data_IF_555147913411
#
_entry.id   IF_555147913411
#
_cell.length_a   1.000
_cell.length_b   1.000
_cell.length_c   1.000
_cell.angle_alpha   90.00
_cell.angle_beta   90.00
_cell.angle_gamma   90.00
#
_symmetry.space_group_name_H-M   'P 1'
#
loop_
_entity.id
_entity.type
_entity.pdbx_description
1 polymer ?
#
# COMPACT_ATOMS: atom_id res chain seq x y z
N UNK A 1 -6.10 -3.19 33.44
CA UNK A 1 -7.77 -2.95 33.20
C UNK A 1 -6.85 -1.76 32.10
N UNK A 2 -6.80 -2.05 30.44
CA UNK A 2 -6.36 -1.09 29.83
C UNK A 2 -7.42 -0.26 29.41
N UNK A 3 -7.72 0.82 29.82
CA UNK A 3 -8.50 1.98 28.97
C UNK A 3 -9.29 1.49 27.74
N UNK A 4 -10.29 1.21 27.20
CA UNK A 4 -10.79 1.69 25.80
C UNK A 4 -10.60 2.85 25.49
N UNK A 5 -9.50 2.77 24.26
CA UNK A 5 -9.05 4.65 23.87
C UNK A 5 -10.08 5.02 22.62
N UNK A 6 -9.77 5.97 22.20
CA UNK A 6 -10.86 6.96 21.46
C UNK A 6 -11.04 6.77 20.13
N UNK A 7 -11.19 5.70 20.05
CA UNK A 7 -11.85 4.66 18.71
C UNK A 7 -12.95 4.09 19.14
N UNK A 8 -13.80 4.07 20.32
CA UNK A 8 -15.26 3.91 20.23
C UNK A 8 -16.28 4.62 19.68
N UNK A 9 -15.99 5.80 19.10
CA UNK A 9 -16.85 6.40 18.35
C UNK A 9 -17.24 6.41 16.70
N UNK A 10 -16.34 5.70 16.05
CA UNK A 10 -16.49 5.03 14.31
C UNK A 10 -17.78 4.79 14.57
N UNK A 11 -18.31 4.04 14.95
CA UNK A 11 -19.88 2.88 14.58
C UNK A 11 -21.18 3.52 14.49
N UNK A 12 -21.48 4.84 15.32
CA UNK A 12 -22.79 5.39 15.17
C UNK A 12 -22.61 6.61 14.32
N UNK A 13 -22.93 6.53 12.84
CA UNK A 13 -23.29 7.15 11.98
C UNK A 13 -22.71 8.32 10.94
N UNK A 14 -22.72 7.67 9.74
CA UNK A 14 -22.27 8.94 9.21
C UNK A 14 -20.78 8.78 8.02
N UNK A 15 -20.32 7.82 7.76
CA UNK A 15 -19.29 8.29 6.80
C UNK A 15 -19.59 9.09 5.50
N UNK A 16 -21.04 9.18 5.40
CA UNK A 16 -21.39 10.08 4.44
C UNK A 16 -21.05 11.76 4.34
N UNK A 17 -19.89 12.08 4.89
CA UNK A 17 -20.17 13.30 5.83
C UNK A 17 -18.93 14.35 4.89
N UNK A 18 -17.68 13.58 4.23
CA UNK A 18 -16.39 14.50 3.75
C UNK A 18 -15.88 13.85 2.55
N UNK A 19 -16.29 12.85 2.22
CA UNK A 19 -16.02 12.31 0.55
C UNK A 19 -17.54 11.84 0.10
N UNK A 20 -17.47 12.49 -1.58
CA UNK A 20 -18.43 11.58 -1.90
C UNK A 20 -18.54 10.22 -2.65
N UNK A 21 -19.08 10.18 -3.69
CA UNK A 21 -19.21 8.60 -3.66
C UNK A 21 -17.84 7.92 -4.09
N UNK A 22 -16.84 8.38 -4.08
CA UNK A 22 -15.09 8.07 -3.91
C UNK A 22 -14.65 8.11 -2.64
N UNK A 23 -13.97 7.05 -2.24
CA UNK A 23 -13.24 6.57 -0.86
C UNK A 23 -11.95 7.76 -0.95
N UNK A 24 -11.42 8.07 -1.87
CA UNK A 24 -10.01 8.82 -1.97
C UNK A 24 -10.30 10.56 -2.09
N UNK A 25 -9.77 11.67 -1.88
CA UNK A 25 -10.00 13.03 -2.01
C UNK A 25 -9.86 13.40 -3.44
N UNK A 26 -10.78 14.06 -4.43
CA UNK A 26 -10.38 13.96 -5.52
C UNK A 26 -9.53 15.36 -5.56
N UNK A 27 -9.53 16.30 -4.64
CA UNK A 27 -8.53 17.62 -4.70
C UNK A 27 -7.25 17.15 -4.05
N UNK A 28 -7.22 16.05 -3.28
CA UNK A 28 -5.72 15.54 -3.45
C UNK A 28 -4.91 14.91 -4.23
N UNK A 29 -5.87 14.10 -4.82
CA UNK A 29 -5.48 13.37 -6.14
C UNK A 29 -5.11 14.80 -7.51
N UNK A 30 -5.80 15.41 -7.91
CA UNK A 30 -5.80 16.44 -8.37
C UNK A 30 -4.38 17.31 -8.30
N UNK A 31 -3.91 17.18 -6.61
CA UNK A 31 -2.69 18.37 -6.18
C UNK A 31 -1.66 17.22 -6.58
N UNK A 32 -1.81 15.91 -6.49
CA UNK A 32 -0.69 14.72 -6.83
C UNK A 32 -0.10 14.98 -8.21
N UNK A 33 -1.01 15.07 -9.43
CA UNK A 33 -0.95 15.10 -10.23
C UNK A 33 -0.64 16.19 -11.12
N UNK A 34 -1.36 17.59 -10.24
CA UNK A 34 0.05 18.65 -10.58
C UNK A 34 1.20 19.11 -10.07
N UNK A 35 1.69 17.75 -9.51
CA UNK A 35 2.98 17.88 -8.80
C UNK A 35 3.71 17.03 -9.54
N UNK A 36 3.52 16.14 -10.44
CA UNK A 36 4.01 14.57 -10.90
C UNK A 36 4.82 15.21 -12.51
N UNK A 37 4.75 16.77 -12.80
CA UNK A 37 5.64 17.35 -13.79
C UNK A 37 5.68 18.85 -14.26
N UNK A 38 6.42 19.34 -14.66
CA UNK A 38 6.22 21.18 -14.80
C UNK A 38 5.30 21.49 -15.84
N UNK A 39 4.98 20.54 -16.64
CA UNK A 39 4.54 20.60 -17.82
C UNK A 39 2.87 20.35 -17.71
N UNK A 40 2.04 19.84 -16.78
CA UNK A 40 0.49 19.51 -16.18
C UNK A 40 0.16 20.78 -15.84
N UNK A 41 -0.35 21.76 -17.18
CA UNK A 41 -1.25 23.00 -16.88
C UNK A 41 -2.79 22.46 -16.18
N UNK A 42 -3.11 21.67 -17.12
CA UNK A 42 -4.90 21.43 -16.77
C UNK A 42 -4.84 20.13 -16.79
N UNK A 43 -6.05 19.83 -16.22
CA UNK A 43 -6.38 18.10 -15.51
C UNK A 43 -7.93 18.38 -16.10
N UNK A 44 -8.29 17.54 -17.24
CA UNK A 44 -10.14 17.02 -17.36
C UNK A 44 -10.51 16.66 -15.68
N UNK A 45 -11.74 16.79 -15.79
CA UNK A 45 -12.16 17.08 -14.50
C UNK A 45 -12.32 15.35 -14.38
N UNK A 46 -12.99 14.24 -15.54
CA UNK A 46 -12.54 12.74 -15.21
C UNK A 46 -11.59 12.09 -14.81
N UNK A 47 -10.41 12.61 -14.99
CA UNK A 47 -8.87 11.38 -14.61
C UNK A 47 -8.58 11.67 -13.01
N UNK A 48 -9.19 12.69 -12.21
CA UNK A 48 -9.32 12.44 -10.97
C UNK A 48 -10.39 11.41 -10.59
N UNK A 49 -11.46 11.20 -11.15
CA UNK A 49 -12.29 10.57 -11.17
C UNK A 49 -12.08 9.13 -11.34
N UNK A 50 -11.30 8.74 -11.95
CA UNK A 50 -11.06 7.74 -12.44
C UNK A 50 -9.52 7.05 -11.82
N UNK A 51 -8.77 7.95 -11.17
CA UNK A 51 -7.74 7.47 -10.46
C UNK A 51 -7.91 7.12 -9.16
N UNK A 52 -9.27 7.77 -8.81
CA UNK A 52 -9.74 8.04 -7.26
C UNK A 52 -10.19 6.12 -7.19
N UNK A 53 -11.01 5.51 -8.69
CA UNK A 53 -11.06 4.47 -8.22
C UNK A 53 -9.89 2.96 -8.98
N UNK A 54 -8.73 3.63 -9.45
CA UNK A 54 -7.87 2.93 -9.76
C UNK A 54 -6.74 2.86 -8.41
N UNK A 55 -6.77 3.94 -8.15
CA UNK A 55 -6.21 4.05 -6.62
C UNK A 55 -6.58 2.92 -5.45
N UNK A 56 -7.65 2.81 -5.21
CA UNK A 56 -8.32 1.90 -4.63
C UNK A 56 -8.64 0.72 -4.63
N UNK A 57 -8.41 0.27 -5.98
CA UNK A 57 -8.36 -1.49 -7.08
C UNK A 57 -6.51 -1.45 -6.49
N UNK A 58 -5.74 -0.24 -6.45
CA UNK A 58 -4.15 -0.53 -6.54
C UNK A 58 -3.49 -0.70 -4.95
N UNK A 59 -4.47 -0.04 -3.87
CA UNK A 59 -3.99 -0.70 -2.80
C UNK A 59 -4.86 -1.95 -2.13
N UNK A 60 -5.51 -2.25 -2.83
CA UNK A 60 -6.08 -3.32 -2.27
C UNK A 60 -5.44 -4.62 -2.99
N UNK A 61 -5.19 -4.51 -4.31
CA UNK A 61 -4.21 -5.31 -4.82
C UNK A 61 -2.51 -5.12 -4.37
N UNK A 62 -2.25 -4.26 -4.02
CA UNK A 62 -0.67 -3.92 -3.51
C UNK A 62 -0.52 -4.38 -2.06
N UNK A 63 -2.58 -4.53 -1.30
CA UNK A 63 -1.90 -4.89 0.68
C UNK A 63 -1.90 -6.55 0.33
N UNK A 64 -3.42 -7.08 -0.73
CA UNK A 64 -3.43 -8.12 -1.10
C UNK A 64 -1.84 -9.25 -0.91
N UNK A 65 -1.10 -9.06 -1.77
CA UNK A 65 0.48 -9.53 -2.41
C UNK A 65 1.26 -9.06 -1.32
N UNK A 66 1.30 -8.11 -0.42
CA UNK A 66 2.33 -7.89 0.67
C UNK A 66 1.38 -8.61 1.97
N UNK A 67 0.23 -9.10 2.00
CA UNK A 67 -0.19 -10.38 3.17
C UNK A 67 0.32 -11.23 2.72
N UNK A 68 0.19 -11.97 0.96
CA UNK A 68 0.47 -13.21 0.94
C UNK A 68 1.82 -13.47 1.87
N UNK A 69 2.62 -12.61 1.59
CA UNK A 69 3.95 -12.66 2.49
C UNK A 69 3.90 -12.42 3.48
N UNK A 70 2.97 -11.51 4.45
CA UNK A 70 3.36 -11.50 5.52
C UNK A 70 2.96 -13.40 6.52
N UNK A 71 1.97 -13.35 5.43
CA UNK A 71 1.36 -15.24 6.07
C UNK A 71 2.14 -16.23 5.70
N UNK A 72 2.79 -16.25 4.34
CA UNK A 72 3.86 -17.30 4.59
C UNK A 72 5.27 -17.07 5.66
N UNK A 73 5.32 -15.70 5.94
CA UNK A 73 6.22 -15.45 7.34
C UNK A 73 5.60 -16.10 8.64
N UNK A 74 4.46 -16.77 8.42
CA UNK A 74 3.40 -16.61 9.90
C UNK A 74 3.18 -15.76 10.70
N UNK A 75 3.46 -14.70 10.87
CA UNK A 75 3.01 -13.12 10.94
C UNK A 75 1.70 -12.67 10.90
N UNK A 76 0.79 -12.01 11.75
CA UNK A 76 -0.19 -11.57 11.79
C UNK A 76 -0.41 -9.88 11.57
N UNK A 77 0.68 -9.46 11.63
CA UNK A 77 1.25 -7.87 11.14
C UNK A 77 1.97 -7.86 10.08
N UNK A 78 1.64 -6.83 9.08
CA UNK A 78 2.05 -6.78 8.13
C UNK A 78 3.09 -5.73 8.15
N UNK A 79 4.08 -5.94 7.65
CA UNK A 79 5.65 -5.25 7.61
C UNK A 79 5.92 -4.14 6.33
N UNK A 80 6.90 -3.21 6.36
CA UNK A 80 7.18 -2.73 5.08
C UNK A 80 8.48 -3.20 4.22
N UNK A 81 9.05 -5.02 4.92
CA UNK A 81 9.67 -5.17 4.72
C UNK A 81 8.69 -6.44 3.63
N UNK A 82 7.64 -6.88 3.85
CA UNK A 82 6.67 -7.59 3.22
C UNK A 82 6.43 -6.93 1.63
N UNK A 83 6.12 -5.46 1.87
CA UNK A 83 5.58 -4.70 0.75
C UNK A 83 6.79 -4.84 -0.24
N UNK A 84 8.01 -4.65 0.25
CA UNK A 84 9.16 -4.52 -0.68
C UNK A 84 9.65 -6.16 -1.53
N UNK A 85 8.99 -7.01 -0.54
CA UNK A 85 9.19 -8.06 -1.26
C UNK A 85 8.09 -8.63 -2.37
N UNK A 86 7.01 -8.08 -1.25
CA UNK A 86 5.91 -8.06 -2.92
C UNK A 86 5.86 -7.23 -4.15
N UNK A 87 6.46 -6.36 -4.07
CA UNK A 87 7.03 -5.36 -4.92
C UNK A 87 7.86 -5.86 -5.65
N UNK A 88 8.88 -6.42 -5.50
CA UNK A 88 9.80 -6.78 -6.18
C UNK A 88 9.68 -8.32 -6.80
N UNK A 89 8.44 -9.22 -5.77
CA UNK A 89 8.08 -9.84 -6.85
C UNK A 89 7.51 -9.79 -8.21
N UNK A 90 6.55 -8.97 -8.17
CA UNK A 90 5.58 -8.24 -9.04
C UNK A 90 6.35 -7.36 -10.06
N UNK A 91 5.87 -7.82 -11.43
CA UNK A 91 7.20 -7.00 -12.26
C UNK A 91 5.94 -5.75 -12.94
N UNK A 92 4.46 -5.86 -12.28
CA UNK A 92 3.50 -4.30 -13.17
C UNK A 92 3.97 -3.67 -11.77
N UNK A 93 4.79 -3.35 -10.69
CA UNK A 93 5.28 -2.65 -9.41
C UNK A 93 6.29 -2.60 -9.34
N UNK A 94 7.33 -2.71 -11.08
CA UNK A 94 9.06 -2.11 -10.88
C UNK A 94 8.90 -0.49 -10.70
N UNK A 95 7.45 0.19 -11.00
CA UNK A 95 7.88 1.27 -11.06
C UNK A 95 8.01 2.01 -9.44
N UNK A 96 7.69 1.23 -8.00
CA UNK A 96 8.00 1.01 -6.89
C UNK A 96 9.10 0.87 -6.38
N UNK A 97 9.99 0.24 -6.90
CA UNK A 97 11.19 -0.69 -6.21
C UNK A 97 11.93 0.46 -5.76
N UNK A 98 12.33 1.62 -6.12
CA UNK A 98 13.32 2.63 -6.11
C UNK A 98 12.53 3.17 -4.60
N UNK A 99 11.45 3.50 -4.81
CA UNK A 99 10.15 4.13 -3.28
C UNK A 99 10.74 3.60 -2.55
N UNK A 100 10.92 2.10 -2.25
CA UNK A 100 10.38 0.94 -1.22
C UNK A 100 11.99 0.43 -0.35
N UNK A 101 12.93 0.74 -1.67
CA UNK A 101 14.03 0.82 -1.09
C UNK A 101 14.75 1.66 -0.39
N UNK A 102 14.55 3.14 -0.99
CA UNK A 102 15.03 4.17 -0.26
C UNK A 102 14.99 4.79 1.33
N UNK A 103 13.84 4.22 1.92
CA UNK A 103 14.00 4.41 3.35
C UNK A 103 14.93 4.51 3.92
N UNK A 104 15.81 3.83 4.10
CA UNK A 104 17.11 3.28 4.56
C UNK A 104 17.47 4.29 4.68
N UNK A 105 17.91 5.64 3.36
CA UNK A 105 18.80 6.15 3.47
C UNK A 105 19.08 8.10 3.79
N UNK A 106 17.75 8.40 4.22
CA UNK A 106 17.36 9.75 4.70
C UNK A 106 18.43 10.33 5.80
N UNK A 107 19.29 9.41 6.46
CA UNK A 107 20.19 9.83 7.37
C UNK A 107 21.43 9.33 6.71
N UNK A 108 22.24 10.23 6.56
CA UNK A 108 23.77 10.13 6.67
C UNK A 108 24.86 9.34 5.17
N UNK A 109 25.50 10.26 5.02
CA UNK A 109 26.04 9.91 3.64
C UNK A 109 27.03 9.24 4.25
N UNK A 110 27.67 8.06 3.18
CA UNK A 110 28.70 7.46 3.35
C UNK A 110 28.68 5.96 2.15
N UNK A 111 29.94 6.15 1.44
CA UNK A 111 29.75 5.34 0.57
C UNK A 111 30.10 3.80 0.78
N UNK A 112 29.96 2.48 -0.14
CA UNK A 112 30.65 1.62 -0.57
C UNK A 112 30.05 0.26 -0.20
N UNK A 113 30.13 -0.44 -1.55
CA UNK A 113 30.77 -1.78 -1.16
C UNK A 113 29.59 -3.25 -1.14
N UNK A 114 29.56 -4.22 -1.87
CA UNK A 114 29.71 -5.23 -2.10
C UNK A 114 29.18 -6.73 -1.07
N UNK A 115 28.40 -7.32 -1.87
CA UNK A 115 28.59 -8.38 -2.32
C UNK A 115 26.95 -9.38 -1.42
N UNK A 116 26.85 -10.55 -2.59
CA UNK A 116 26.76 -11.56 -2.45
C UNK A 116 25.44 -12.37 -2.04
N UNK A 117 24.83 -13.09 -2.76
CA UNK A 117 24.54 -14.52 -2.90
C UNK A 117 23.67 -15.43 -1.98
N UNK A 118 22.09 -15.54 -1.94
CA UNK A 118 21.81 -16.82 -1.71
C UNK A 118 20.55 -16.78 -1.51
N UNK A 119 19.90 -17.94 -2.61
CA UNK A 119 18.57 -18.57 -2.46
C UNK A 119 18.51 -19.18 -1.89
N UNK A 120 17.19 -19.45 -1.26
CA UNK A 120 16.34 -20.80 -1.51
C UNK A 120 15.19 -21.25 -1.20
N UNK A 121 14.41 -22.10 -2.63
CA UNK A 121 13.72 -23.06 -2.55
C UNK A 121 12.02 -22.99 -1.63
N UNK A 122 10.85 -23.53 -2.44
CA UNK A 122 10.31 -24.39 -2.54
C UNK A 122 8.80 -24.48 -0.79
N UNK A 123 8.09 -24.79 -0.68
CA UNK A 123 7.16 -25.11 -0.75
C UNK A 123 5.69 -25.00 -0.35
N UNK A 124 4.47 -26.07 -1.44
CA UNK A 124 3.37 -25.81 -1.38
C UNK A 124 2.76 -26.22 0.05
N UNK A 125 1.86 -25.18 0.23
CA UNK A 125 0.43 -26.08 0.73
C UNK A 125 -0.27 -25.44 1.64
N UNK A 126 -1.77 -25.47 0.57
CA UNK A 126 -3.18 -24.95 1.33
C UNK A 126 -3.27 -24.19 1.47
N UNK A 127 -4.42 -23.75 0.77
CA UNK A 127 -5.56 -22.57 0.29
C UNK A 127 -6.76 -22.68 1.36
N UNK A 128 -6.42 -21.58 2.30
CA UNK A 128 -7.52 -21.39 3.06
C UNK A 128 -7.71 -19.67 3.29
N UNK A 129 -9.03 -19.70 2.53
CA UNK A 129 -9.81 -18.37 1.58
C UNK A 129 -9.30 -17.14 2.47
N UNK A 130 -8.63 -16.17 1.30
CA UNK A 130 -7.74 -15.24 2.19
C UNK A 130 -9.15 -13.95 2.29
N UNK A 131 -10.59 -14.21 1.89
CA UNK A 131 -11.73 -13.05 2.20
C UNK A 131 -11.78 -12.68 3.70
N UNK A 132 -11.60 -13.77 4.61
CA UNK A 132 -12.11 -13.54 6.21
C UNK A 132 -10.61 -12.19 6.86
N UNK A 133 -9.37 -12.98 6.58
CA UNK A 133 -8.37 -12.02 7.36
C UNK A 133 -8.29 -10.88 6.03
N UNK A 134 -8.27 -10.46 4.76
CA UNK A 134 -8.83 -8.58 4.40
C UNK A 134 -9.68 -7.98 5.16
N UNK A 135 -10.95 -8.67 5.56
CA UNK A 135 -12.06 -8.02 6.79
C UNK A 135 -11.32 -7.52 8.07
N UNK A 136 -10.21 -7.88 8.93
CA UNK A 136 -9.86 -7.92 9.89
C UNK A 136 -8.37 -6.69 9.72
N UNK A 137 -7.87 -6.39 8.79
CA UNK A 137 -6.92 -5.15 8.05
C UNK A 137 -7.81 -3.80 7.68
N UNK A 138 -9.20 -4.21 7.56
CA UNK A 138 -10.01 -3.39 6.77
C UNK A 138 -10.90 -2.52 8.32
N UNK A 139 -11.04 -3.16 8.89
CA UNK A 139 -11.86 -2.56 10.23
C UNK A 139 -10.81 -2.06 11.35
#
# INVERSE_FOLDING_TARGET
MRQPGIYSGILSGGLSGRTGPHALPLARIKKIMKKSGDDVKMISGEAPIVFAKACELFIEELTRRSWMVTVQGKRRTLHKEDVASAVAATEVFDFLVGLVADDDNNNSGGGGGGGGGGSNSTNSSSVESPEEEMAAVIR
#
